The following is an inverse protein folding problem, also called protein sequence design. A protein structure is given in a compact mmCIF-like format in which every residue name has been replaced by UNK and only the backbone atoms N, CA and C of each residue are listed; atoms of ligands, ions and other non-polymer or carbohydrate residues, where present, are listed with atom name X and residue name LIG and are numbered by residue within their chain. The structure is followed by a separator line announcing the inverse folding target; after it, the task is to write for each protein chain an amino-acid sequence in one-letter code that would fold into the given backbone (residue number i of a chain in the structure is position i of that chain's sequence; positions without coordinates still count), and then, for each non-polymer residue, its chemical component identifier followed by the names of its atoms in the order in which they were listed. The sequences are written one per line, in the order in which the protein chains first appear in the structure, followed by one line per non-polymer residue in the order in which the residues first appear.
data_IF_037882542915
#
_entry.id   IF_037882542915
#
_cell.length_a   1.000
_cell.length_b   1.000
_cell.length_c   1.000
_cell.angle_alpha   90.00
_cell.angle_beta   90.00
_cell.angle_gamma   90.00
#
_symmetry.space_group_name_H-M   'P 1'
#
loop_
_entity.id
_entity.type
_entity.pdbx_description
1 polymer ?
#
# COMPACT_ATOMS: atom_id res chain seq x y z
N UNK A 1 7.17 -8.62 -1.30
CA UNK A 1 5.84 -8.29 -0.24
C UNK A 1 4.75 -8.08 -1.04
N UNK A 2 4.84 -6.15 -1.58
CA UNK A 2 3.83 -6.13 -2.55
C UNK A 2 3.61 -7.13 -3.56
N UNK A 3 4.19 -7.66 -4.24
CA UNK A 3 3.72 -8.22 -6.03
C UNK A 3 2.86 -9.65 -4.99
N UNK A 4 3.57 -10.02 -3.91
CA UNK A 4 3.27 -11.51 -3.48
C UNK A 4 1.94 -11.67 -2.68
N UNK A 5 1.51 -10.28 -2.76
CA UNK A 5 0.26 -10.25 -1.22
C UNK A 5 0.31 -10.64 -0.25
N UNK A 6 1.85 -11.03 0.47
CA UNK A 6 2.11 -11.28 2.01
C UNK A 6 2.89 -10.18 2.21
N UNK A 7 1.98 -8.70 2.07
CA UNK A 7 2.33 -7.49 2.96
C UNK A 7 1.57 -8.13 4.28
N UNK A 8 1.58 -7.64 5.62
CA UNK A 8 1.53 -7.51 7.09
C UNK A 8 0.33 -6.14 7.29
N UNK A 9 -0.59 -6.56 5.92
CA UNK A 9 -1.55 -5.31 6.07
C UNK A 9 -2.63 -5.59 6.11
N UNK A 10 -4.26 -4.63 6.52
CA UNK A 10 -5.17 -5.54 6.48
C UNK A 10 -5.81 -6.29 6.16
N UNK A 11 -5.80 -5.96 4.87
CA UNK A 11 -6.42 -7.38 3.49
C UNK A 11 -5.72 -8.70 3.94
N UNK A 12 -4.22 -8.84 4.30
CA UNK A 12 -4.06 -9.97 4.27
C UNK A 12 -3.97 -10.47 6.15
N UNK A 13 -4.23 -9.48 7.04
CA UNK A 13 -4.53 -9.91 8.53
C UNK A 13 -5.98 -10.48 8.52
N UNK A 14 -7.13 -9.59 7.38
CA UNK A 14 -8.70 -10.25 7.82
C UNK A 14 -8.75 -11.48 6.81
N UNK A 15 -7.77 -11.80 5.87
CA UNK A 15 -7.54 -13.25 5.28
C UNK A 15 -7.16 -14.20 6.49
N UNK A 16 -5.96 -14.04 6.79
CA UNK A 16 -5.22 -14.71 7.58
C UNK A 16 -5.47 -15.00 9.03
N UNK A 17 -5.90 -14.09 9.59
CA UNK A 17 -6.14 -13.45 11.23
C UNK A 17 -6.92 -12.52 11.78
N UNK A 18 -8.33 -13.23 11.13
CA UNK A 18 -9.85 -12.61 11.27
C UNK A 18 -9.97 -12.40 12.32
N UNK A 19 -10.53 -11.24 12.87
CA UNK A 19 -10.69 -10.66 14.08
C UNK A 19 -9.53 -10.55 15.34
N UNK A 20 -8.45 -10.61 14.54
CA UNK A 20 -7.24 -11.14 15.73
C UNK A 20 -6.54 -9.75 15.87
N UNK A 21 -6.24 -9.08 14.99
CA UNK A 21 -5.57 -7.52 14.15
C UNK A 21 -6.50 -6.50 14.02
N UNK A 22 -5.97 -5.29 13.99
CA UNK A 22 -6.69 -3.65 12.92
C UNK A 22 -6.64 -4.17 11.60
N UNK A 23 -7.56 -4.40 11.13
CA UNK A 23 -7.43 -4.02 9.54
C UNK A 23 -8.22 -2.81 8.74
N UNK A 24 -8.58 -2.06 9.76
CA UNK A 24 -8.17 -0.45 9.08
C UNK A 24 -7.07 0.43 8.69
N UNK A 25 -6.71 1.29 8.18
CA UNK A 25 -5.43 1.74 8.03
C UNK A 25 -5.82 2.87 8.99
N UNK A 26 -4.49 3.42 9.35
CA UNK A 26 -4.19 4.70 10.21
C UNK A 26 -4.64 5.50 9.87
N UNK A 27 -5.20 5.52 8.08
CA UNK A 27 -5.30 6.80 8.04
C UNK A 27 -6.92 7.45 8.23
N UNK A 28 -7.50 5.82 8.89
CA UNK A 28 -9.49 5.63 9.18
C UNK A 28 -9.74 5.21 8.15
N UNK A 29 -9.28 4.60 6.83
CA UNK A 29 -9.45 4.01 5.34
C UNK A 29 -10.31 2.76 5.92
N UNK A 30 -11.64 2.14 5.76
CA UNK A 30 -12.30 1.10 6.53
C UNK A 30 -11.16 -0.32 6.51
N UNK A 31 -10.84 -0.24 5.23
CA UNK A 31 -9.31 -1.48 5.53
C UNK A 31 -8.34 -1.09 4.64
N UNK A 32 -7.51 -1.29 4.91
CA UNK A 32 -6.13 -1.19 4.43
C UNK A 32 -6.23 -2.39 3.43
N UNK A 33 -5.73 -1.75 2.37
CA UNK A 33 -5.68 -2.81 1.27
C UNK A 33 -4.70 -2.26 0.25
N UNK A 34 -4.00 -2.82 -0.59
CA UNK A 34 -2.84 -2.96 -1.85
C UNK A 34 -3.69 -1.30 -2.47
N UNK A 35 -4.77 -1.71 -2.67
CA UNK A 35 -4.95 -0.37 -3.79
C UNK A 35 -4.74 0.72 -2.85
N UNK A 36 -5.82 1.33 -1.80
CA UNK A 36 -5.44 2.31 -0.97
C UNK A 36 -4.45 2.30 -0.68
N UNK A 37 -3.28 1.89 -0.44
CA UNK A 37 -1.87 2.21 -0.16
C UNK A 37 -1.16 2.95 -1.50
N UNK A 38 -1.11 1.75 -2.24
CA UNK A 38 -0.75 2.82 -3.85
C UNK A 38 -1.72 3.94 -4.14
N UNK A 39 -2.70 4.42 -4.12
CA UNK A 39 -3.67 5.34 -4.88
C UNK A 39 -4.00 6.26 -4.01
N UNK A 40 -4.40 5.85 -2.82
CA UNK A 40 -5.54 7.08 -2.59
C UNK A 40 -4.92 7.27 -0.78
N UNK A 41 -3.99 6.69 0.19
CA UNK A 41 -4.02 6.58 1.13
C UNK A 41 -2.87 7.79 1.42
N UNK A 42 -3.24 9.01 1.97
CA UNK A 42 -2.70 10.14 2.55
C UNK A 42 -0.98 9.74 3.30
N UNK A 43 -1.27 8.88 4.19
CA UNK A 43 0.03 8.49 4.53
C UNK A 43 1.05 8.24 3.28
N UNK A 44 0.97 8.38 2.53
CA UNK A 44 2.40 7.55 1.40
C UNK A 44 2.79 8.90 0.73
N UNK A 45 3.85 9.12 -0.06
CA UNK A 45 4.16 10.30 -0.76
C UNK A 45 4.17 9.67 -1.94
N UNK A 46 3.38 10.64 -2.98
CA UNK A 46 3.17 9.93 -4.14
C UNK A 46 3.25 11.53 -4.98
N UNK A 47 4.44 12.52 -5.10
CA UNK A 47 4.57 13.79 -5.69
C UNK A 47 4.78 12.96 -7.42
N UNK A 48 5.24 12.15 -7.73
CA UNK A 48 5.29 12.45 -9.63
C UNK A 48 4.09 11.22 -9.74
N UNK A 49 3.28 11.57 -8.95
CA UNK A 49 1.82 10.86 -10.21
C UNK A 49 1.54 11.06 -10.96
N UNK A 50 1.70 12.53 -10.88
CA UNK A 50 0.93 13.60 -12.04
C UNK A 50 2.05 13.26 -13.20
N UNK A 51 3.27 12.81 -13.53
CA UNK A 51 3.86 12.69 -14.38
C UNK A 51 3.50 11.58 -15.27
N UNK A 52 3.07 12.10 -16.27
CA UNK A 52 2.63 10.84 -17.80
C UNK A 52 3.99 9.58 -17.75
N UNK A 53 5.06 9.68 -17.23
CA UNK A 53 6.42 8.47 -17.02
C UNK A 53 5.95 7.57 -15.84
N UNK A 54 5.14 7.80 -14.69
CA UNK A 54 5.29 7.27 -13.26
C UNK A 54 4.03 7.02 -13.39
N UNK A 55 3.30 6.29 -13.60
CA UNK A 55 1.76 5.86 -13.21
C UNK A 55 2.07 4.20 -12.39
N UNK A 56 1.43 4.70 -11.30
CA UNK A 56 1.73 3.60 -10.41
C UNK A 56 1.16 2.10 -10.64
N UNK A 57 0.20 1.84 -11.85
CA UNK A 57 0.38 0.48 -12.83
C UNK A 57 1.70 0.04 -13.13
N UNK A 58 2.69 1.08 -13.34
CA UNK A 58 3.75 0.65 -14.02
C UNK A 58 4.56 -0.20 -13.03
N UNK A 59 5.85 -1.37 -13.69
CA UNK A 59 7.02 -1.62 -13.08
C UNK A 59 7.54 -0.20 -12.06
N UNK A 60 7.84 0.23 -13.12
CA UNK A 60 8.53 1.80 -12.80
C UNK A 60 7.84 2.64 -12.13
N UNK A 61 7.03 2.98 -11.92
CA UNK A 61 6.02 4.13 -10.93
C UNK A 61 5.85 2.92 -9.20
N UNK A 62 5.32 1.91 -9.75
CA UNK A 62 5.74 0.96 -8.40
C UNK A 62 7.24 1.10 -7.60
N UNK A 63 8.13 0.66 -8.56
CA UNK A 63 9.73 0.75 -7.90
C UNK A 63 9.62 2.10 -7.12
N UNK A 64 9.45 3.46 -7.66
CA UNK A 64 9.57 5.02 -7.37
C UNK A 64 8.80 4.89 -6.15
N UNK A 65 7.39 4.34 -5.84
CA UNK A 65 7.02 4.34 -5.05
C UNK A 65 7.36 3.38 -3.56
N UNK A 66 7.85 2.40 -3.92
CA UNK A 66 8.27 1.75 -3.18
C UNK A 66 10.04 1.84 -2.62
N UNK A 67 10.43 3.17 -3.24
CA UNK A 67 11.87 3.67 -2.75
C UNK A 67 11.64 4.55 -2.16
N UNK A 68 10.17 5.83 -2.18
CA UNK A 68 9.69 6.78 -1.77
C UNK A 68 9.25 6.26 -0.56
N UNK A 69 8.86 5.09 -0.09
CA UNK A 69 7.79 4.70 1.01
C UNK A 69 8.09 3.47 1.09
N UNK A 70 9.34 3.14 2.14
CA UNK A 70 10.12 1.68 2.16
C UNK A 70 9.38 1.17 3.10
N UNK A 71 8.38 1.74 3.85
CA UNK A 71 8.16 1.19 5.39
C UNK A 71 6.96 0.66 4.50
N UNK A 72 5.99 1.15 3.37
CA UNK A 72 4.38 0.44 3.21
C UNK A 72 4.09 -1.10 3.10
N UNK A 73 4.93 -1.58 3.29
CA UNK A 73 4.91 -2.89 3.13
C UNK A 73 5.73 -3.60 3.76
N UNK A 74 6.52 -3.19 4.75
CA UNK A 74 7.21 -3.71 6.06
C UNK A 74 6.74 -4.41 7.08
N UNK A 75 7.45 -4.98 7.95
CA UNK A 75 6.77 -5.93 9.06
C UNK A 75 7.58 -4.61 10.43
#
# INVERSE_FOLDING_TARGET
RCITNHAPIGSFRQQFFPGQYNTTCPCRHVLETREHILNECPLYERQWMNQERFHINTITGLVKFLQDNPKAFAF
#
